data_IF_984089164960
#
_entry.id   IF_984089164960
#
_cell.length_a   1.000
_cell.length_b   1.000
_cell.length_c   1.000
_cell.angle_alpha   90.00
_cell.angle_beta   90.00
_cell.angle_gamma   90.00
#
_symmetry.space_group_name_H-M   'P 1'
#
loop_
_entity.id
_entity.type
_entity.pdbx_description
1 polymer ?
#
# COMPACT_ATOMS: atom_id res chain seq x y z
N UNK A 1 -4.28 13.29 20.16
CA UNK A 1 -5.28 12.55 21.00
C UNK A 1 -5.62 11.10 19.72
N UNK A 2 -6.41 10.34 20.48
CA UNK A 2 -6.57 9.35 19.91
C UNK A 2 -8.21 9.22 19.89
N UNK A 3 -8.81 9.44 18.38
CA UNK A 3 -9.83 9.03 18.30
C UNK A 3 -11.19 7.51 18.77
N UNK A 4 -12.24 7.53 18.26
CA UNK A 4 -13.21 6.37 18.95
C UNK A 4 -12.79 4.63 18.73
N UNK A 5 -11.67 4.93 17.71
CA UNK A 5 -10.91 2.91 17.50
C UNK A 5 -9.91 3.26 18.16
N UNK A 6 -8.91 4.42 19.02
CA UNK A 6 -7.81 3.81 19.49
C UNK A 6 -6.54 4.74 18.18
N UNK A 7 -7.02 5.07 16.90
CA UNK A 7 -6.10 5.71 16.68
C UNK A 7 -6.04 7.30 16.40
N UNK A 8 -5.19 7.87 16.16
CA UNK A 8 -4.79 9.27 16.36
C UNK A 8 -5.84 10.20 15.60
N UNK A 9 -6.43 10.81 16.75
CA UNK A 9 -7.40 11.89 15.84
C UNK A 9 -6.75 12.96 15.07
N UNK A 10 -7.39 12.82 14.01
CA UNK A 10 -6.43 13.72 12.54
C UNK A 10 -6.53 14.89 12.92
N UNK A 11 -4.97 15.03 13.50
CA UNK A 11 -4.29 16.52 13.57
C UNK A 11 -3.05 15.82 12.61
N UNK A 12 -3.13 16.95 11.60
CA UNK A 12 -2.24 16.54 10.67
C UNK A 12 -0.83 16.53 11.37
N UNK A 13 0.15 15.15 11.04
CA UNK A 13 1.20 14.70 11.46
C UNK A 13 1.10 14.13 13.39
N UNK A 14 0.40 13.64 13.51
CA UNK A 14 0.48 12.56 14.43
C UNK A 14 0.44 11.53 14.63
N UNK A 15 -0.57 11.11 13.37
CA UNK A 15 -0.49 9.53 12.76
C UNK A 15 1.03 9.07 12.49
N UNK A 16 1.54 10.06 12.03
CA UNK A 16 2.51 9.65 11.45
C UNK A 16 4.12 9.61 12.56
N UNK A 17 4.18 10.74 13.29
CA UNK A 17 4.53 10.38 14.42
C UNK A 17 4.24 9.39 15.45
N UNK A 18 3.14 8.89 15.45
CA UNK A 18 2.79 7.64 16.26
C UNK A 18 3.51 6.68 15.51
N UNK A 19 3.50 6.25 14.06
CA UNK A 19 4.16 4.88 13.31
C UNK A 19 5.36 4.94 13.63
N UNK A 20 6.03 6.48 13.37
CA UNK A 20 7.40 6.32 13.62
C UNK A 20 7.90 6.31 14.82
N UNK A 21 7.18 6.47 16.13
CA UNK A 21 7.57 6.10 17.25
C UNK A 21 7.68 4.58 17.54
N UNK A 22 6.53 4.24 17.27
CA UNK A 22 6.24 2.57 16.90
C UNK A 22 7.65 1.98 16.12
N UNK A 23 7.80 2.29 15.25
CA UNK A 23 8.80 1.71 14.42
C UNK A 23 10.35 1.92 15.15
N UNK A 24 10.38 3.06 15.99
CA UNK A 24 11.62 3.61 16.67
C UNK A 24 11.98 2.77 18.01
N UNK A 25 10.53 2.20 18.34
CA UNK A 25 10.41 1.11 19.70
C UNK A 25 10.79 -0.20 18.90
N UNK A 26 10.06 -0.82 17.80
CA UNK A 26 10.70 -1.95 17.64
C UNK A 26 12.48 -2.23 17.33
N UNK A 27 12.83 -1.24 16.59
CA UNK A 27 14.17 -1.62 16.37
C UNK A 27 15.02 -0.95 18.09
N UNK A 28 14.56 -0.51 18.93
CA UNK A 28 15.06 -0.25 19.81
C UNK A 28 15.12 -1.48 20.92
N UNK A 29 13.96 -2.46 21.04
CA UNK A 29 13.55 -3.51 22.23
C UNK A 29 13.38 -4.78 21.20
N UNK A 30 13.68 -4.76 19.56
CA UNK A 30 13.64 -6.49 19.04
C UNK A 30 15.06 -6.86 18.50
N UNK A 31 15.85 -6.76 19.19
CA UNK A 31 17.00 -6.95 18.42
C UNK A 31 17.79 -8.44 18.67
N UNK A 32 17.00 -8.68 19.89
CA UNK A 32 16.93 -10.47 20.00
C UNK A 32 16.41 -11.07 19.45
N UNK A 33 15.02 -10.22 18.96
CA UNK A 33 14.23 -11.21 18.01
C UNK A 33 14.00 -11.35 16.69
N UNK A 34 14.79 -10.98 16.09
CA UNK A 34 15.36 -10.70 14.55
C UNK A 34 15.11 -12.01 13.86
N UNK A 35 15.23 -13.24 14.45
CA UNK A 35 15.12 -13.80 14.26
C UNK A 35 13.79 -14.95 13.77
N UNK A 36 12.72 -14.34 14.50
CA UNK A 36 11.10 -14.82 15.16
C UNK A 36 10.56 -14.34 13.51
N UNK A 37 10.27 -15.23 12.82
CA UNK A 37 10.10 -14.95 11.95
C UNK A 37 8.31 -14.31 11.67
N UNK A 38 8.06 -14.52 12.96
CA UNK A 38 6.34 -14.17 12.77
C UNK A 38 5.75 -13.45 14.46
N UNK A 39 5.48 -12.13 14.28
CA UNK A 39 5.49 -11.05 14.97
C UNK A 39 4.07 -12.07 16.18
N UNK A 40 3.61 -13.23 16.04
CA UNK A 40 2.63 -13.65 17.30
C UNK A 40 3.84 -14.74 17.89
N UNK A 41 4.89 -15.13 17.79
CA UNK A 41 5.67 -15.67 17.87
C UNK A 41 6.54 -15.01 19.12
N UNK A 42 6.81 -13.62 19.16
CA UNK A 42 7.46 -12.71 19.72
C UNK A 42 6.53 -13.16 21.24
N UNK A 43 7.39 -13.43 22.22
CA UNK A 43 6.73 -13.30 23.77
C UNK A 43 5.77 -11.81 24.21
N UNK A 44 4.11 -12.92 24.65
CA UNK A 44 2.99 -11.78 25.30
C UNK A 44 3.82 -10.46 26.20
N UNK A 45 5.33 -10.78 27.58
CA UNK A 45 6.12 -10.28 27.87
C UNK A 45 6.46 -9.33 27.25
N UNK A 46 7.79 -9.29 26.21
CA UNK A 46 8.01 -8.70 25.54
C UNK A 46 6.87 -7.65 24.92
N UNK A 47 5.82 -8.16 24.39
CA UNK A 47 4.72 -7.19 23.65
C UNK A 47 4.29 -6.43 24.69
N UNK A 48 4.29 -6.71 26.12
CA UNK A 48 3.54 -5.78 27.03
C UNK A 48 4.70 -4.65 27.34
N UNK A 49 6.12 -4.98 27.45
CA UNK A 49 6.92 -3.93 27.29
C UNK A 49 7.39 -3.00 26.20
N UNK A 50 6.74 -2.99 25.21
CA UNK A 50 6.90 -2.74 23.91
C UNK A 50 5.46 -1.46 24.15
N UNK A 51 4.74 -1.68 24.57
CA UNK A 51 3.43 -1.41 24.77
C UNK A 51 3.29 -0.34 26.24
N UNK A 52 4.28 -0.77 27.26
CA UNK A 52 4.51 0.27 27.67
C UNK A 52 5.47 1.41 28.12
N UNK A 53 6.56 0.86 26.78
CA UNK A 53 7.18 2.33 26.05
C UNK A 53 6.35 3.06 25.67
N UNK A 54 5.27 2.62 25.25
CA UNK A 54 4.36 3.39 24.02
C UNK A 54 3.87 4.16 24.93
N UNK A 55 3.06 3.88 26.02
CA UNK A 55 2.45 4.49 26.97
C UNK A 55 2.74 6.11 27.79
N UNK A 56 4.14 5.48 27.87
CA UNK A 56 5.19 6.71 28.54
C UNK A 56 5.06 7.57 27.32
N UNK A 57 4.82 7.89 26.08
CA UNK A 57 5.17 8.13 25.14
C UNK A 57 3.67 9.24 24.64
N UNK A 58 2.58 8.58 24.75
CA UNK A 58 1.39 8.72 24.11
C UNK A 58 0.32 8.37 25.62
N UNK A 59 -0.66 9.63 26.04
CA UNK A 59 -1.85 9.29 27.10
C UNK A 59 -2.97 8.28 26.21
N UNK A 60 -3.44 7.60 26.53
CA UNK A 60 -4.67 6.81 25.80
C UNK A 60 -6.20 7.55 26.61
N UNK A 61 -7.27 7.34 26.51
CA UNK A 61 -8.08 8.17 26.75
C UNK A 61 -8.92 6.96 27.39
N UNK A 62 -9.65 7.37 28.57
CA UNK A 62 -10.00 6.59 29.12
C UNK A 62 -11.42 5.93 29.03
N UNK A 63 -11.43 4.11 28.49
CA UNK A 63 -12.08 3.85 28.32
C UNK A 63 -12.05 3.44 26.74
N UNK A 64 -10.62 3.45 26.11
CA UNK A 64 -10.51 3.51 24.67
C UNK A 64 -8.94 2.35 25.16
N UNK A 65 -8.47 2.08 25.92
CA UNK A 65 -7.55 1.78 26.39
C UNK A 65 -6.85 0.28 25.63
N UNK A 66 -8.16 -0.88 25.43
CA UNK A 66 -8.49 -2.23 24.73
C UNK A 66 -8.25 -2.06 23.53
N UNK A 67 -9.13 -0.59 22.45
CA UNK A 67 -8.84 -0.71 21.26
C UNK A 67 -7.72 0.12 20.62
N UNK A 68 -7.25 0.83 21.75
CA UNK A 68 -5.18 1.89 21.18
C UNK A 68 -4.83 0.66 21.42
N UNK A 69 -4.62 -1.11 22.61
CA UNK A 69 -4.10 -1.94 22.63
C UNK A 69 -3.69 -2.35 21.62
N UNK A 70 -4.91 -3.03 20.57
CA UNK A 70 -4.96 -4.08 19.59
C UNK A 70 -4.59 -3.14 18.48
N UNK A 71 -4.71 -1.68 18.29
CA UNK A 71 -4.32 -1.09 17.18
C UNK A 71 -2.76 -1.39 17.82
N UNK A 72 -2.41 -0.62 18.89
CA UNK A 72 -0.78 -0.68 19.03
C UNK A 72 0.10 -2.02 18.65
N UNK A 73 -0.68 -3.17 18.99
CA UNK A 73 -0.06 -4.56 18.79
C UNK A 73 -0.29 -4.85 17.46
N UNK A 74 -0.96 -4.21 16.34
CA UNK A 74 -1.52 -4.73 14.92
C UNK A 74 0.11 -3.61 14.26
N UNK A 75 0.03 -2.26 14.65
CA UNK A 75 0.77 -1.48 14.21
C UNK A 75 2.38 -1.93 14.33
N UNK A 76 2.70 -2.55 15.64
CA UNK A 76 3.93 -3.38 16.35
C UNK A 76 4.11 -4.39 15.12
N UNK A 77 3.24 -5.23 15.38
CA UNK A 77 3.69 -6.12 13.69
C UNK A 77 3.79 -5.82 12.88
N UNK A 78 3.14 -4.82 11.99
CA UNK A 78 3.56 -4.67 10.94
C UNK A 78 4.49 -3.78 10.61
N UNK A 79 5.41 -2.85 12.07
CA UNK A 79 6.69 -2.40 12.32
C UNK A 79 7.92 -3.37 12.30
N UNK A 80 7.55 -4.15 12.51
CA UNK A 80 8.35 -5.09 13.36
C UNK A 80 8.77 -6.33 11.69
N UNK A 81 7.78 -6.81 10.84
CA UNK A 81 7.77 -7.32 9.66
C UNK A 81 8.66 -6.21 8.42
N UNK A 82 8.03 -4.61 8.57
CA UNK A 82 9.25 -3.81 7.51
C UNK A 82 10.31 -4.23 8.10
N UNK A 83 10.70 -3.66 9.29
CA UNK A 83 12.17 -3.96 9.94
C UNK A 83 12.88 -5.16 9.44
N UNK A 84 12.27 -6.28 9.50
CA UNK A 84 12.97 -7.22 9.09
C UNK A 84 13.14 -7.50 7.32
N UNK A 85 11.78 -6.72 6.69
CA UNK A 85 12.36 -6.75 5.24
C UNK A 85 13.50 -5.60 4.85
N UNK A 86 13.90 -4.67 6.07
CA UNK A 86 14.71 -3.84 5.66
C UNK A 86 15.87 -4.62 5.84
N UNK A 87 16.22 -5.45 6.85
CA UNK A 87 17.43 -6.26 7.18
C UNK A 87 17.63 -6.75 6.37
N UNK A 88 16.52 -7.73 5.41
CA UNK A 88 17.09 -8.47 4.33
C UNK A 88 17.63 -7.84 3.36
N UNK A 89 17.08 -6.77 2.74
CA UNK A 89 16.88 -5.94 1.37
C UNK A 89 18.26 -5.64 1.64
N UNK A 90 18.42 -4.54 2.57
CA UNK A 90 19.39 -3.36 2.45
C UNK A 90 21.10 -3.49 3.12
N UNK A 91 20.89 -5.55 4.15
CA UNK A 91 22.19 -5.25 4.24
C UNK A 91 22.23 -6.94 4.02
N UNK A 92 21.28 -8.00 4.33
CA UNK A 92 21.78 -9.05 3.99
C UNK A 92 22.01 -9.52 2.16
N UNK A 93 21.27 -8.66 1.77
CA UNK A 93 21.21 -8.89 -0.37
C UNK A 93 22.51 -8.04 -0.53
N UNK A 94 22.78 -6.85 -0.18
CA UNK A 94 24.26 -5.89 -0.67
C UNK A 94 24.89 -6.27 0.18
N UNK A 95 25.33 -7.28 1.23
CA UNK A 95 26.64 -7.93 1.25
C UNK A 95 26.71 -6.82 3.05
N UNK A 96 26.30 -6.30 3.57
CA UNK A 96 26.48 -5.18 4.57
C UNK A 96 26.45 -5.92 5.66
N UNK A 97 26.99 -5.13 7.01
CA UNK A 97 26.15 -5.85 8.46
C UNK A 97 25.47 -4.83 8.78
N UNK A 98 24.56 -5.34 9.42
CA UNK A 98 23.60 -4.71 10.12
C UNK A 98 24.16 -3.69 11.07
N UNK A 99 25.01 -4.50 12.17
CA UNK A 99 25.24 -4.62 13.59
C UNK A 99 25.71 -2.64 13.15
N UNK A 100 26.42 -1.83 12.26
CA UNK A 100 27.12 -0.90 11.88
C UNK A 100 25.87 0.12 12.28
N UNK A 101 24.66 -0.17 11.94
CA UNK A 101 23.91 0.67 12.02
C UNK A 101 22.89 0.78 13.23
N UNK A 102 22.74 -1.16 13.72
CA UNK A 102 22.04 -1.12 14.69
C UNK A 102 23.00 -2.26 15.68
N UNK A 103 23.65 -1.49 16.63
CA UNK A 103 25.09 -1.95 17.05
C UNK A 103 24.23 -2.90 18.42
N UNK A 104 22.76 -3.01 18.29
CA UNK A 104 22.50 -3.43 19.59
C UNK A 104 21.90 -4.78 19.29
N UNK A 105 21.83 -5.30 18.01
CA UNK A 105 22.11 -6.47 17.47
C UNK A 105 22.97 -7.41 18.26
N UNK A 106 22.59 -8.94 18.42
CA UNK A 106 23.82 -9.87 19.05
C UNK A 106 24.32 -10.38 17.69
N UNK A 107 25.84 -10.66 18.13
CA UNK A 107 26.37 -11.22 16.90
C UNK A 107 25.78 -12.58 15.90
N UNK A 108 25.31 -13.50 17.29
CA UNK A 108 24.83 -14.64 17.41
C UNK A 108 23.76 -14.35 16.28
N UNK A 109 22.80 -13.75 16.21
CA UNK A 109 21.65 -13.56 16.13
C UNK A 109 21.27 -12.84 14.53
N UNK A 110 21.99 -11.97 14.68
CA UNK A 110 22.80 -11.62 13.36
C UNK A 110 22.92 -12.66 12.32
N UNK A 111 24.21 -13.63 12.56
CA UNK A 111 24.54 -14.37 11.27
C UNK A 111 23.33 -15.65 11.51
N UNK A 112 22.76 -15.85 12.64
CA UNK A 112 21.81 -16.57 12.34
C UNK A 112 20.31 -16.11 11.24
N UNK A 113 20.11 -14.94 11.46
CA UNK A 113 19.07 -14.21 10.35
C UNK A 113 20.07 -14.10 9.21
N UNK A 114 20.78 -14.01 8.73
CA UNK A 114 21.15 -13.68 7.31
C UNK A 114 21.38 -15.19 6.72
N UNK A 115 21.69 -16.87 7.37
CA UNK A 115 21.89 -17.72 7.53
C UNK A 115 20.52 -18.60 6.98
N UNK A 116 19.64 -17.81 7.55
CA UNK A 116 18.10 -18.45 7.28
C UNK A 116 17.66 -18.85 5.84
N UNK A 117 17.79 -19.70 5.56
CA UNK A 117 17.48 -20.08 3.94
C UNK A 117 16.39 -20.08 3.44
N UNK A 118 15.02 -20.42 4.21
CA UNK A 118 13.73 -20.27 4.38
C UNK A 118 13.38 -19.10 3.65
N UNK A 119 14.19 -17.60 3.95
CA UNK A 119 13.63 -16.30 3.79
C UNK A 119 14.10 -15.88 2.48
N UNK A 120 14.98 -16.24 2.08
CA UNK A 120 15.48 -15.88 0.53
C UNK A 120 15.01 -16.80 -0.64
N UNK A 121 14.24 -17.96 -0.04
CA UNK A 121 13.67 -18.81 -1.11
C UNK A 121 12.50 -18.44 -1.37
N UNK A 122 11.63 -18.02 0.39
CA UNK A 122 10.44 -17.17 -0.11
C UNK A 122 10.39 -16.32 -0.33
N UNK A 123 11.73 -15.37 -0.22
CA UNK A 123 11.31 -13.86 -1.22
C UNK A 123 11.40 -13.93 -2.78
N UNK A 124 12.16 -14.90 -2.96
CA UNK A 124 11.89 -15.69 -4.47
C UNK A 124 10.97 -16.06 -5.17
N UNK A 125 10.33 -16.83 -4.43
CA UNK A 125 8.96 -17.03 -4.81
C UNK A 125 7.59 -16.36 -5.10
N UNK A 126 8.02 -15.22 -3.78
CA UNK A 126 6.98 -13.72 -3.94
C UNK A 126 7.27 -13.22 -5.14
N UNK A 127 8.50 -13.01 -5.22
CA UNK A 127 8.74 -12.22 -5.92
C UNK A 127 8.27 -12.52 -7.41
N UNK A 128 8.49 -13.92 -7.93
CA UNK A 128 7.99 -14.77 -8.78
C UNK A 128 6.34 -14.72 -9.02
N UNK A 129 5.75 -14.92 -8.11
CA UNK A 129 4.55 -14.42 -8.01
C UNK A 129 4.39 -13.12 -8.55
N UNK A 130 4.98 -12.16 -7.63
CA UNK A 130 4.57 -10.96 -7.96
C UNK A 130 4.55 -10.45 -9.21
N UNK A 131 6.12 -10.90 -9.73
CA UNK A 131 6.12 -10.62 -11.93
C UNK A 131 5.28 -11.15 -12.22
N UNK A 132 4.62 -12.51 -12.08
CA UNK A 132 3.55 -13.00 -13.05
C UNK A 132 2.08 -12.53 -12.80
N UNK A 133 1.63 -11.89 -11.37
CA UNK A 133 0.67 -11.00 -11.51
C UNK A 133 0.62 -9.52 -11.77
N UNK A 134 1.54 -9.02 -12.39
CA UNK A 134 1.84 -7.99 -13.13
C UNK A 134 1.27 -7.98 -14.50
N UNK A 135 0.21 -8.43 -14.77
CA UNK A 135 0.08 -8.38 -16.40
C UNK A 135 -0.23 -6.69 -16.65
N UNK A 136 -0.77 -5.49 -15.88
CA UNK A 136 -0.96 -4.47 -16.12
C UNK A 136 0.08 -3.66 -14.95
N UNK A 137 1.16 -2.95 -14.96
CA UNK A 137 2.13 -2.58 -13.47
C UNK A 137 1.54 -1.41 -13.41
N UNK A 138 1.23 -0.74 -12.19
CA UNK A 138 1.10 0.43 -11.62
C UNK A 138 2.03 0.73 -10.74
N UNK A 139 2.01 1.83 -10.32
CA UNK A 139 3.23 2.34 -9.19
C UNK A 139 1.90 2.85 -7.71
N UNK A 140 1.23 3.13 -7.85
CA UNK A 140 -0.41 2.81 -6.86
C UNK A 140 -0.78 2.01 -5.86
N UNK A 141 -0.29 2.19 -4.54
CA UNK A 141 -1.11 1.37 -3.74
C UNK A 141 -2.43 2.18 -3.11
N UNK A 142 -3.11 1.47 -2.49
CA UNK A 142 -4.45 1.58 -2.01
C UNK A 142 -4.84 3.71 -1.43
N UNK A 143 -3.62 3.54 -0.80
CA UNK A 143 -3.20 4.85 0.05
C UNK A 143 -3.11 5.82 -1.10
N UNK A 144 -2.40 5.35 -1.95
CA UNK A 144 -1.76 6.31 -3.01
C UNK A 144 -2.94 6.70 -4.30
N UNK A 145 -4.08 5.96 -4.11
CA UNK A 145 -5.12 6.23 -4.89
C UNK A 145 -5.94 7.48 -4.47
N UNK A 146 -5.85 7.53 -2.80
CA UNK A 146 -6.55 8.81 -2.19
C UNK A 146 -6.38 10.09 -2.83
N UNK A 147 -4.66 10.13 -2.43
CA UNK A 147 -4.35 11.45 -2.61
C UNK A 147 -4.22 11.42 -4.30
N UNK A 148 -3.78 10.59 -5.23
CA UNK A 148 -4.25 11.40 -6.15
C UNK A 148 -5.39 11.36 -7.03
N UNK A 149 -6.35 10.88 -7.03
CA UNK A 149 -7.95 11.23 -7.03
C UNK A 149 -8.24 12.48 -6.48
N UNK A 150 -7.65 12.51 -5.67
CA UNK A 150 -8.11 14.53 -5.02
C UNK A 150 -7.45 15.43 -6.31
N UNK A 151 -6.21 15.33 -6.42
CA UNK A 151 -5.43 15.42 -7.77
C UNK A 151 -6.08 15.41 -8.60
N UNK A 152 -6.32 14.73 -9.26
CA UNK A 152 -6.91 14.50 -10.87
C UNK A 152 -8.32 14.91 -11.03
N UNK A 153 -8.75 14.76 -10.13
CA UNK A 153 -10.74 15.76 -9.91
C UNK A 153 -10.57 17.45 -10.03
N UNK A 154 -9.36 18.02 -9.67
CA UNK A 154 -8.76 18.76 -9.49
C UNK A 154 -8.26 19.24 -11.45
N UNK A 155 -7.29 19.07 -11.23
CA UNK A 155 -6.89 18.87 -12.46
C UNK A 155 -7.83 18.73 -14.09
N UNK A 156 -8.99 17.82 -13.93
CA UNK A 156 -9.93 17.67 -14.80
C UNK A 156 -10.85 18.68 -14.65
N UNK A 157 -11.75 19.64 -13.68
CA UNK A 157 -11.74 20.98 -13.00
C UNK A 157 -11.52 21.76 -14.03
N UNK A 158 -10.13 21.82 -14.30
CA UNK A 158 -9.14 23.10 -14.80
C UNK A 158 -9.07 22.88 -16.06
N UNK A 159 -9.04 21.65 -16.63
CA UNK A 159 -9.30 21.56 -17.59
C UNK A 159 -10.77 21.45 -18.78
N UNK A 160 -12.15 21.41 -17.44
CA UNK A 160 -13.44 21.77 -17.86
C UNK A 160 -13.06 23.20 -18.26
N UNK A 161 -12.68 24.44 -17.56
CA UNK A 161 -12.99 25.67 -16.87
C UNK A 161 -11.99 25.96 -18.07
N UNK A 162 -11.33 25.81 -18.47
CA UNK A 162 -10.50 25.99 -19.88
C UNK A 162 -10.87 25.81 -21.22
N UNK A 163 -12.30 24.64 -21.01
CA UNK A 163 -12.81 24.28 -22.54
C UNK A 163 -11.68 22.97 -23.25
N UNK A 164 -10.81 22.50 -22.36
CA UNK A 164 -10.09 21.49 -23.29
C UNK A 164 -11.53 20.25 -22.84
N UNK A 165 -11.12 19.28 -24.30
CA UNK A 165 -11.68 18.37 -24.68
C UNK A 165 -11.71 17.17 -23.46
N UNK A 166 -12.49 16.30 -22.58
CA UNK A 166 -12.29 14.84 -21.78
C UNK A 166 -12.39 14.33 -22.52
N UNK A 167 -10.71 13.60 -22.68
CA UNK A 167 -10.26 12.78 -23.23
C UNK A 167 -10.69 11.65 -22.35
N UNK A 168 -11.76 11.41 -21.42
CA UNK A 168 -12.42 10.34 -20.41
C UNK A 168 -13.59 10.07 -20.43
N UNK A 169 -14.40 11.07 -21.13
CA UNK A 169 -15.71 10.63 -21.23
C UNK A 169 -16.63 9.23 -21.64
N UNK A 170 -17.51 9.10 -20.70
CA UNK A 170 -18.04 7.93 -20.61
C UNK A 170 -17.32 7.10 -19.76
N UNK A 171 -16.03 7.30 -19.68
CA UNK A 171 -15.30 6.14 -18.84
C UNK A 171 -16.14 6.71 -16.87
N UNK A 172 -16.55 5.45 -16.21
CA UNK A 172 -16.71 5.49 -15.25
C UNK A 172 -15.22 5.62 -13.93
N UNK A 173 -15.62 6.54 -12.84
CA UNK A 173 -14.71 7.28 -11.90
C UNK A 173 -13.36 5.86 -12.21
N UNK A 174 -13.87 4.61 -11.89
CA UNK A 174 -12.99 3.18 -11.40
C UNK A 174 -12.09 3.27 -12.92
N UNK A 175 -12.24 2.92 -14.03
CA UNK A 175 -12.02 3.00 -15.08
C UNK A 175 -11.10 4.64 -15.17
N UNK A 176 -11.57 5.37 -15.24
CA UNK A 176 -10.59 6.90 -15.55
C UNK A 176 -9.38 6.57 -13.96
N UNK A 177 -9.41 6.29 -13.31
CA UNK A 177 -8.60 6.15 -12.04
C UNK A 177 -7.46 5.20 -12.31
N UNK A 178 -7.63 3.59 -12.94
CA UNK A 178 -7.14 2.69 -13.64
C UNK A 178 -6.04 2.96 -14.47
N UNK A 179 -6.61 4.35 -15.69
CA UNK A 179 -6.16 4.71 -16.53
C UNK A 179 -5.14 5.97 -16.28
N UNK A 180 -5.25 6.68 -15.47
CA UNK A 180 -4.26 7.98 -14.56
C UNK A 180 -3.52 7.32 -13.67
N UNK A 181 -3.71 6.11 -13.02
CA UNK A 181 -2.88 5.73 -12.54
C UNK A 181 -1.40 4.96 -13.30
N UNK A 182 -1.68 4.99 -14.11
CA UNK A 182 -1.10 4.40 -15.42
C UNK A 182 -0.13 5.51 -16.58
N UNK A 183 0.14 6.90 -15.38
CA UNK A 183 0.49 7.85 -16.35
C UNK A 183 0.93 8.21 -17.86
N UNK A 184 -1.01 8.58 -18.29
CA UNK A 184 -0.87 8.73 -19.94
C UNK A 184 0.35 9.86 -20.09
N UNK A 185 0.62 9.88 -21.12
CA UNK A 185 1.34 10.96 -21.99
C UNK A 185 0.63 11.36 -23.42
N UNK A 186 0.44 12.21 -23.20
CA UNK A 186 -0.67 13.01 -24.01
C UNK A 186 0.22 13.47 -25.39
N UNK A 187 -0.23 13.12 -26.37
CA UNK A 187 0.74 13.96 -27.46
C UNK A 187 -0.24 14.81 -27.57
N UNK A 188 0.72 16.09 -28.34
CA UNK A 188 0.24 17.34 -29.35
C UNK A 188 -1.17 17.04 -30.00
N UNK A 189 -1.02 15.79 -30.65
CA UNK A 189 -2.48 15.57 -31.36
C UNK A 189 -3.65 15.13 -31.06
N UNK A 190 -3.33 14.61 -29.44
CA UNK A 190 -4.87 14.55 -28.69
C UNK A 190 -4.85 13.15 -28.62
N UNK A 191 -3.72 12.88 -28.89
CA UNK A 191 -3.68 10.82 -28.67
C UNK A 191 -2.86 10.71 -27.33
N UNK A 192 -3.23 9.87 -26.56
CA UNK A 192 -2.62 8.98 -25.33
C UNK A 192 -2.19 7.74 -25.55
N UNK A 193 -1.06 8.04 -24.96
CA UNK A 193 0.32 6.83 -25.15
C UNK A 193 0.66 6.43 -23.90
N UNK A 194 0.94 5.25 -23.51
CA UNK A 194 1.36 4.96 -22.21
C UNK A 194 2.70 4.22 -22.15
N UNK A 195 3.03 3.88 -21.42
CA UNK A 195 4.49 3.19 -20.83
C UNK A 195 4.58 1.64 -20.88
N UNK A 196 3.57 0.97 -20.58
CA UNK A 196 3.64 -0.22 -20.84
C UNK A 196 2.47 -0.78 -21.95
N UNK A 197 2.94 -1.72 -23.15
CA UNK A 197 2.53 -2.10 -24.14
C UNK A 197 1.32 -2.42 -24.34
N UNK A 198 0.84 -3.48 -22.98
CA UNK A 198 -0.84 -3.89 -22.92
C UNK A 198 -2.00 -3.07 -22.82
N UNK A 199 -1.34 -1.52 -21.86
CA UNK A 199 -1.93 -0.33 -21.24
C UNK A 199 -3.11 -0.06 -22.69
N UNK A 200 -2.52 0.51 -23.71
CA UNK A 200 -3.48 1.05 -24.83
C UNK A 200 -4.47 0.12 -25.30
N UNK A 201 -3.91 -1.43 -25.29
CA UNK A 201 -5.23 -2.17 -25.38
C UNK A 201 -6.57 -2.49 -24.67
N UNK A 202 -6.10 -2.56 -23.63
CA UNK A 202 -7.44 -2.00 -22.49
C UNK A 202 -8.10 -0.96 -22.51
N UNK A 203 -7.29 0.38 -22.78
CA UNK A 203 -8.15 1.87 -23.46
C UNK A 203 -8.89 1.89 -24.28
N UNK A 204 -8.58 1.08 -24.97
CA UNK A 204 -9.01 0.79 -26.58
C UNK A 204 -10.35 0.17 -26.26
N UNK A 205 -10.26 -0.77 -24.98
CA UNK A 205 -11.58 -1.83 -24.88
C UNK A 205 -12.50 -0.54 -23.94
N UNK A 206 -12.11 0.41 -22.95
CA UNK A 206 -12.64 1.33 -22.42
C UNK A 206 -13.73 2.16 -23.30
N UNK A 207 -12.88 2.71 -24.54
CA UNK A 207 -13.36 3.83 -25.19
C UNK A 207 -15.04 2.97 -26.14
N UNK A 208 -14.67 1.79 -26.31
CA UNK A 208 -15.55 0.76 -27.02
C UNK A 208 -16.16 0.67 -26.07
N UNK A 209 -16.52 0.19 -24.69
CA UNK A 209 -17.62 -0.02 -23.68
C UNK A 209 -18.29 1.52 -23.54
N UNK A 210 -17.46 2.74 -23.11
CA UNK A 210 -18.21 3.86 -23.44
C UNK A 210 -19.05 4.13 -24.24
N UNK A 211 -19.19 3.67 -25.28
CA UNK A 211 -19.64 4.21 -26.63
C UNK A 211 -21.01 3.34 -26.86
N UNK A 212 -20.47 1.80 -26.36
CA UNK A 212 -21.67 0.65 -26.07
C UNK A 212 -23.02 1.11 -25.20
N UNK A 213 -22.13 1.73 -24.18
CA UNK A 213 -23.09 2.34 -22.91
C UNK A 213 -23.73 3.68 -23.31
N UNK A 214 -23.59 4.72 -24.00
CA UNK A 214 -24.07 5.52 -24.82
C UNK A 214 -25.27 5.10 -25.62
N UNK A 215 -24.84 4.06 -26.52
CA UNK A 215 -25.77 3.35 -27.20
C UNK A 215 -26.81 2.75 -26.48
N UNK A 216 -26.94 2.41 -24.75
CA UNK A 216 -27.55 1.37 -24.05
C UNK A 216 -27.59 -0.41 -24.44
N UNK A 217 -26.52 -0.70 -25.11
CA UNK A 217 -26.08 -2.12 -25.38
C UNK A 217 -24.81 -2.79 -24.69
N UNK A 218 -24.39 -1.63 -23.87
CA UNK A 218 -23.87 -2.03 -22.46
C UNK A 218 -24.28 -1.37 -21.01
N UNK A 219 -25.00 -2.40 -20.31
CA UNK A 219 -25.52 -2.55 -18.76
C UNK A 219 -24.21 -2.69 -17.43
N UNK A 220 -23.47 -1.77 -17.59
CA UNK A 220 -22.06 -2.29 -16.00
C UNK A 220 -23.36 -2.75 -15.16
N UNK A 221 -22.62 -3.99 -14.60
CA UNK A 221 -23.22 -4.15 -13.13
C UNK A 221 -22.58 -4.05 -12.59
N UNK A 222 -22.13 -4.76 -10.44
CA UNK A 222 -21.27 -4.86 -9.42
C UNK A 222 -19.92 -5.76 -10.18
N UNK A 223 -20.39 -6.74 -10.69
CA UNK A 223 -18.94 -7.74 -11.07
C UNK A 223 -18.63 -7.17 -12.93
N UNK A 224 -19.52 -7.35 -13.24
CA UNK A 224 -19.52 -6.50 -14.65
C UNK A 224 -19.18 -5.06 -14.95
N UNK A 225 -18.22 -4.32 -15.18
CA UNK A 225 -18.20 -2.85 -14.79
C UNK A 225 -17.13 -2.96 -16.39
N UNK A 226 -17.47 -1.70 -16.76
CA UNK A 226 -16.34 -0.96 -17.63
C UNK A 226 -14.75 -1.72 -17.70
N UNK A 227 -14.65 -1.25 -16.64
CA UNK A 227 -12.75 -1.96 -16.44
C UNK A 227 -12.60 -3.66 -15.96
N UNK A 228 -13.82 -3.85 -15.72
CA UNK A 228 -13.61 -5.86 -15.15
C UNK A 228 -13.76 -6.77 -16.49
N UNK A 229 -14.50 -5.49 -17.62
CA UNK A 229 -14.99 -6.39 -18.90
C UNK A 229 -13.87 -6.04 -19.84
N UNK A 230 -13.25 -5.21 -20.18
CA UNK A 230 -12.02 -4.63 -20.37
C UNK A 230 -10.88 -5.56 -20.49
N UNK A 231 -10.76 -5.49 -19.08
CA UNK A 231 -9.40 -6.35 -18.85
C UNK A 231 -9.73 -7.68 -18.61
N UNK A 232 -10.40 -8.24 -19.00
CA UNK A 232 -11.36 -9.77 -19.17
C UNK A 232 -10.70 -10.78 -17.61
N UNK A 233 -10.33 -10.22 -16.47
CA UNK A 233 -9.82 -10.99 -15.57
C UNK A 233 -11.14 -9.98 -14.67
N UNK A 234 -11.45 -11.00 -13.21
CA UNK A 234 -12.10 -10.87 -12.32
C UNK A 234 -11.39 -10.32 -11.29
N UNK A 235 -12.14 -9.78 -10.46
CA UNK A 235 -11.33 -8.79 -9.62
C UNK A 235 -11.17 -9.80 -8.27
N UNK A 236 -9.98 -9.97 -7.76
CA UNK A 236 -9.68 -10.72 -6.44
C UNK A 236 -10.58 -10.23 -4.85
N UNK A 237 -10.71 -11.03 -4.53
CA UNK A 237 -12.00 -11.41 -3.53
C UNK A 237 -11.12 -10.10 -2.45
N UNK A 238 -12.01 -9.09 -2.22
CA UNK A 238 -11.41 -8.13 -0.78
C UNK A 238 -10.70 -6.90 -1.81
N UNK A 239 -10.35 -6.73 -2.87
CA UNK A 239 -9.62 -5.56 -3.46
C UNK A 239 -10.53 -5.08 -4.82
N UNK A 240 -10.65 -3.68 -4.77
CA UNK A 240 -11.14 -3.04 -5.89
C UNK A 240 -9.77 -2.18 -6.85
N UNK A 241 -9.37 -2.82 -7.97
CA UNK A 241 -8.99 -1.69 -8.64
C UNK A 241 -9.14 -0.59 -9.12
N UNK A 242 -8.58 0.52 -8.93
CA UNK A 242 -8.72 2.13 -9.26
C UNK A 242 -9.43 2.73 -8.50
N UNK A 243 -9.31 1.75 -7.22
CA UNK A 243 -10.53 2.39 -5.93
C UNK A 243 -9.20 2.91 -4.96
N UNK A 244 -9.57 3.92 -4.03
CA UNK A 244 -9.05 3.77 -2.58
C UNK A 244 -9.71 2.96 -1.67
N UNK A 245 -8.86 2.10 -0.80
CA UNK A 245 -10.06 1.59 0.63
C UNK A 245 -9.57 2.33 1.85
N UNK A 246 -8.96 3.19 1.67
CA UNK A 246 -9.18 4.12 2.64
C UNK A 246 -9.94 5.13 2.22
N UNK A 247 -11.33 5.00 3.19
CA UNK A 247 -12.17 6.17 2.76
C UNK A 247 -11.79 7.03 3.64
N UNK A 248 -12.07 8.57 3.29
CA UNK A 248 -11.67 9.97 3.74
C UNK A 248 -12.52 9.31 5.42
#
# INVERSE_FOLDING_TARGET
MLGSKGEPIVLEGIAARFRNICGAIIRDKLQTWITTSNWKNVPTTTKNVLLATLKEKFTFLEGQEEFARKFAEGLFGRCFRNWRSILNIEYVKKGKNARDDFGRIPPEMWEQFKNTPKAKALSEENTRKAMKAVKYPHHLGAGGYAVKIAKWRREEEEQRIAGLPNLFEGLDERSRNWVLARTPLFTPDGKVTFKHPTTPEIYKRLEQLAELQKKGLFKPNRERDQLTTAIGIAEHSGRVRGMSSTLP
#
